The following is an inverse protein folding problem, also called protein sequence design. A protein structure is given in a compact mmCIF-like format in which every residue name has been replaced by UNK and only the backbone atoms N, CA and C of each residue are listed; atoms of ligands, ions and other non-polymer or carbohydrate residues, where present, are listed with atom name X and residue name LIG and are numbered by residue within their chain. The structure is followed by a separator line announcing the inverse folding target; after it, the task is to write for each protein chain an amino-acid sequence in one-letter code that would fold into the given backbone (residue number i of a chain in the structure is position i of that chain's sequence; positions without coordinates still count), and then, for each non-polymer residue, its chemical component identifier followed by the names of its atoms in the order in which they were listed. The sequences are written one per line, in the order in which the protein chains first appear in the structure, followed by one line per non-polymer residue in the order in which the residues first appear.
data_IF_887544824606
#
_entry.id   IF_887544824606
#
_cell.length_a   1.000
_cell.length_b   1.000
_cell.length_c   1.000
_cell.angle_alpha   90.00
_cell.angle_beta   90.00
_cell.angle_gamma   90.00
#
_symmetry.space_group_name_H-M   'P 1'
#
loop_
_entity.id
_entity.type
_entity.pdbx_description
1 polymer ?
#
# COMPACT_ATOMS: atom_id res chain seq x y z
N UNK A 1 -12.24 1.69 22.19
CA UNK A 1 -13.56 0.71 21.77
C UNK A 1 -13.72 1.54 20.44
N UNK A 2 -13.41 0.39 19.19
CA UNK A 2 -13.77 0.45 17.93
C UNK A 2 -13.94 -0.77 17.52
N UNK A 3 -15.29 -0.88 17.90
CA UNK A 3 -16.27 -1.75 17.11
C UNK A 3 -16.45 -1.84 15.82
N UNK A 4 -16.03 -2.98 15.45
CA UNK A 4 -16.19 -3.42 13.88
C UNK A 4 -17.23 -2.99 12.76
N UNK A 5 -16.98 -1.96 12.68
CA UNK A 5 -18.23 -1.41 11.52
C UNK A 5 -17.90 -2.38 10.22
N UNK A 6 -18.78 -3.09 9.98
CA UNK A 6 -18.47 -4.29 8.91
C UNK A 6 -18.25 -3.37 7.28
N UNK A 7 -17.14 -3.86 6.63
CA UNK A 7 -16.60 -3.02 5.40
C UNK A 7 -17.90 -2.34 4.26
N UNK A 8 -19.15 -2.92 4.40
CA UNK A 8 -20.57 -2.27 3.83
C UNK A 8 -21.09 -1.02 4.25
N UNK A 9 -20.85 -0.66 5.76
CA UNK A 9 -21.50 0.25 6.20
C UNK A 9 -20.36 1.33 6.33
N UNK A 10 -19.38 1.38 6.03
CA UNK A 10 -18.20 1.85 5.83
C UNK A 10 -18.12 2.61 4.48
N UNK A 11 -18.86 1.75 3.57
CA UNK A 11 -19.02 1.93 2.26
C UNK A 11 -20.19 2.84 1.91
N UNK A 12 -21.37 2.46 3.15
CA UNK A 12 -22.27 3.22 2.35
C UNK A 12 -22.33 4.69 3.01
N UNK A 13 -22.28 4.77 4.33
CA UNK A 13 -21.51 6.05 5.22
C UNK A 13 -20.70 7.10 4.26
N UNK A 14 -20.03 6.52 3.27
CA UNK A 14 -19.31 7.42 2.05
C UNK A 14 -20.24 7.86 1.21
N UNK A 15 -21.10 7.08 0.48
CA UNK A 15 -21.97 7.42 -0.64
C UNK A 15 -22.92 8.80 -0.36
N UNK A 16 -23.12 8.12 1.06
CA UNK A 16 -24.12 9.51 1.32
C UNK A 16 -23.93 10.61 1.90
N UNK A 17 -21.99 10.77 2.65
CA UNK A 17 -21.49 11.76 2.55
C UNK A 17 -21.24 12.31 1.55
N UNK A 18 -20.65 11.90 0.27
CA UNK A 18 -20.26 11.90 -1.28
C UNK A 18 -21.11 13.77 -1.46
N UNK A 19 -23.01 12.44 -1.39
CA UNK A 19 -23.59 13.96 -2.09
C UNK A 19 -24.18 14.71 -1.57
N UNK A 20 -24.13 14.64 -0.04
CA UNK A 20 -24.45 16.23 0.90
C UNK A 20 -23.28 16.96 0.44
N UNK A 21 -21.97 16.88 0.27
CA UNK A 21 -20.81 18.09 1.07
C UNK A 21 -20.35 18.77 -0.67
N UNK A 22 -19.87 19.93 -0.35
CA UNK A 22 -20.02 20.80 -1.33
C UNK A 22 -18.72 20.26 -2.49
N UNK A 23 -18.44 20.23 -3.49
CA UNK A 23 -17.56 19.87 -4.70
C UNK A 23 -16.43 20.60 -4.55
N UNK A 24 -16.36 22.20 -4.37
CA UNK A 24 -15.31 22.65 -4.21
C UNK A 24 -14.26 22.71 -3.33
N UNK A 25 -15.01 21.52 -2.04
CA UNK A 25 -13.75 21.74 -0.60
C UNK A 25 -13.21 20.24 -1.24
N UNK A 26 -11.36 20.47 -1.14
CA UNK A 26 -10.87 18.80 -0.66
C UNK A 26 -11.61 18.35 0.22
N UNK A 27 -11.83 16.96 0.40
CA UNK A 27 -12.02 15.89 1.02
C UNK A 27 -11.21 15.14 1.86
N UNK A 28 -11.03 15.37 3.49
CA UNK A 28 -9.80 14.31 4.21
C UNK A 28 -10.68 13.56 4.84
N UNK A 29 -9.95 12.32 5.07
CA UNK A 29 -10.30 11.07 5.41
C UNK A 29 -9.15 10.77 6.80
N UNK A 30 -10.08 10.12 8.13
CA UNK A 30 -8.30 10.02 8.83
C UNK A 30 -9.34 8.53 9.43
N UNK A 31 -8.27 7.33 9.84
CA UNK A 31 -8.36 6.91 10.15
C UNK A 31 -8.32 5.12 9.70
N UNK A 32 -8.40 5.83 8.16
CA UNK A 32 -8.33 4.76 6.96
C UNK A 32 -6.75 4.42 6.43
N UNK A 33 -6.36 3.32 6.23
CA UNK A 33 -5.42 3.60 5.59
C UNK A 33 -4.81 1.89 4.98
N UNK A 34 -5.55 1.10 4.67
CA UNK A 34 -5.26 0.19 3.53
C UNK A 34 -5.23 0.35 2.27
N UNK A 35 -4.55 -0.13 1.26
CA UNK A 35 -4.66 0.41 -0.05
C UNK A 35 -5.90 0.03 -0.69
N UNK A 36 -6.58 -1.21 -0.33
CA UNK A 36 -7.84 -1.33 -0.78
C UNK A 36 -8.54 0.31 -0.30
N UNK A 37 -8.81 0.35 0.63
CA UNK A 37 -9.59 1.35 1.21
C UNK A 37 -9.10 3.03 1.12
N UNK A 38 -8.09 2.87 0.38
CA UNK A 38 -7.71 4.19 0.04
C UNK A 38 -7.88 4.44 -1.50
N UNK A 39 -8.19 2.87 -2.34
CA UNK A 39 -8.13 3.52 -3.80
C UNK A 39 -9.95 3.08 -3.67
N UNK A 40 -10.82 2.71 -2.55
CA UNK A 40 -12.16 2.65 -2.52
C UNK A 40 -12.48 3.92 -1.79
N UNK A 41 -11.95 4.95 -1.16
CA UNK A 41 -11.82 6.38 -1.68
C UNK A 41 -11.38 7.34 -2.15
N UNK A 42 -10.50 6.98 -2.71
CA UNK A 42 -10.26 8.01 -4.18
C UNK A 42 -11.36 8.34 -5.80
N UNK A 43 -12.08 6.33 -5.64
CA UNK A 43 -12.66 6.73 -6.41
C UNK A 43 -14.06 6.96 -6.14
N UNK A 44 -14.49 7.46 -4.64
CA UNK A 44 -15.51 8.17 -4.29
C UNK A 44 -15.35 9.75 -4.05
N UNK A 45 -13.96 10.38 -4.31
CA UNK A 45 -14.12 11.66 -4.67
C UNK A 45 -13.12 12.05 -2.82
N UNK A 46 -12.68 11.07 -2.33
CA UNK A 46 -11.64 11.36 -1.29
C UNK A 46 -10.18 11.69 -1.58
N UNK A 47 -9.72 12.76 -1.50
CA UNK A 47 -8.85 13.54 -1.86
C UNK A 47 -7.32 13.76 -0.96
N UNK A 48 -7.52 13.25 0.47
CA UNK A 48 -6.75 13.39 1.55
C UNK A 48 -7.13 11.90 2.50
N UNK A 49 -5.82 11.41 2.92
CA UNK A 49 -5.77 10.39 3.70
C UNK A 49 -4.99 10.67 4.79
N UNK A 50 -5.24 10.24 6.39
CA UNK A 50 -4.61 10.13 7.62
C UNK A 50 -4.50 9.32 8.23
N UNK A 51 -3.91 8.11 8.19
CA UNK A 51 -3.65 7.29 8.86
C UNK A 51 -2.31 6.59 9.55
N UNK A 52 -1.97 5.67 10.26
CA UNK A 52 -0.95 5.33 10.52
C UNK A 52 -0.51 3.48 10.34
N UNK A 53 -1.15 3.21 9.27
CA UNK A 53 -1.00 1.86 8.68
C UNK A 53 0.41 1.72 8.19
N UNK A 54 0.88 2.35 7.40
CA UNK A 54 2.22 2.13 6.92
C UNK A 54 2.79 2.29 7.91
N UNK A 55 2.75 2.90 9.06
CA UNK A 55 4.11 2.89 9.91
C UNK A 55 3.50 1.69 10.92
N UNK A 56 2.24 1.25 11.52
CA UNK A 56 2.34 0.39 12.27
C UNK A 56 2.65 -0.78 11.76
N UNK A 57 2.24 -1.14 10.08
CA UNK A 57 2.38 -2.61 9.74
C UNK A 57 4.49 -2.72 9.43
N UNK A 58 4.60 -1.30 9.41
CA UNK A 58 6.44 -1.73 9.47
C UNK A 58 6.53 -2.20 10.67
N UNK A 59 6.20 -2.05 11.73
CA UNK A 59 6.60 -2.09 13.10
C UNK A 59 6.12 -3.34 13.95
N UNK A 60 5.26 -4.09 12.62
CA UNK A 60 4.92 -5.43 13.18
C UNK A 60 5.71 -6.54 11.57
N UNK A 61 6.85 -6.29 10.99
CA UNK A 61 6.87 -6.96 9.81
C UNK A 61 6.70 -6.39 8.73
N UNK A 62 5.44 -6.39 8.37
CA UNK A 62 4.51 -6.67 7.46
C UNK A 62 5.05 -5.31 6.35
N UNK A 63 5.33 -5.77 5.45
CA UNK A 63 5.72 -4.50 4.03
C UNK A 63 4.05 -4.51 2.96
N UNK A 64 4.26 -3.68 2.63
CA UNK A 64 3.10 -3.50 1.35
C UNK A 64 3.86 -3.24 -0.08
N UNK A 65 3.11 -4.19 -0.97
CA UNK A 65 3.53 -4.30 -2.15
C UNK A 65 2.93 -4.37 -3.41
N UNK A 66 3.01 -4.09 -4.82
CA UNK A 66 1.88 -4.38 -5.64
C UNK A 66 1.44 -5.61 -5.94
N UNK A 67 2.15 -6.52 -5.15
CA UNK A 67 1.05 -8.00 -5.37
C UNK A 67 0.72 -8.43 -3.93
N UNK A 68 0.35 -7.08 -2.51
CA UNK A 68 -0.16 -7.71 -1.52
C UNK A 68 0.57 -7.36 -0.55
N UNK A 69 0.82 -8.02 0.36
CA UNK A 69 1.59 -8.14 1.75
C UNK A 69 2.25 -9.23 1.98
N UNK A 70 3.81 -8.95 1.86
CA UNK A 70 4.91 -9.95 2.76
C UNK A 70 4.88 -9.80 3.91
N UNK A 71 4.73 -10.98 5.30
CA UNK A 71 5.25 -10.92 6.39
C UNK A 71 7.09 -11.25 6.65
N UNK A 72 7.61 -10.64 6.82
CA UNK A 72 9.06 -10.76 6.67
C UNK A 72 9.42 -11.61 7.92
N UNK A 73 8.85 -11.83 8.78
CA UNK A 73 9.15 -12.79 10.07
C UNK A 73 8.46 -14.59 9.24
N UNK A 74 8.43 -14.58 8.63
CA UNK A 74 8.06 -15.85 7.15
C UNK A 74 9.61 -16.70 7.48
N UNK A 75 9.42 -18.00 7.62
CA UNK A 75 10.85 -18.61 7.59
C UNK A 75 11.36 -18.48 6.29
N UNK A 76 10.73 -18.34 4.99
CA UNK A 76 10.63 -18.27 3.16
C UNK A 76 11.72 -17.21 2.94
N UNK A 77 11.91 -16.29 3.90
CA UNK A 77 12.51 -14.82 3.71
C UNK A 77 14.06 -15.11 4.48
N UNK A 78 14.13 -16.40 5.07
CA UNK A 78 15.63 -16.37 5.95
C UNK A 78 16.96 -16.60 4.74
N UNK A 79 16.62 -16.98 3.72
CA UNK A 79 17.94 -16.93 2.55
C UNK A 79 17.60 -16.50 1.48
N UNK A 80 16.30 -15.36 1.30
CA UNK A 80 15.79 -14.54 0.26
C UNK A 80 16.42 -13.66 -0.26
N UNK A 81 17.19 -13.25 -1.16
CA UNK A 81 18.60 -12.31 -1.53
C UNK A 81 17.47 -11.06 -2.28
N UNK A 82 16.30 -10.97 -2.46
CA UNK A 82 15.78 -10.46 -3.35
C UNK A 82 15.38 -8.98 -2.53
N UNK A 83 15.15 -7.90 -3.25
CA UNK A 83 14.63 -7.04 -2.25
C UNK A 83 13.03 -7.48 -2.06
N UNK A 84 12.17 -6.39 -1.07
CA UNK A 84 11.24 -6.78 -0.68
C UNK A 84 10.40 -6.03 -2.11
N UNK A 85 10.78 -5.26 -3.03
CA UNK A 85 9.97 -5.06 -3.90
C UNK A 85 10.94 -4.55 -5.30
N UNK A 86 11.32 -5.62 -6.66
CA UNK A 86 11.89 -5.28 -7.27
C UNK A 86 11.87 -4.15 -8.09
N UNK A 87 10.96 -3.57 -8.15
CA UNK A 87 10.05 -1.82 -8.98
C UNK A 87 10.55 -1.04 -7.83
N UNK A 88 11.05 -1.09 -6.44
CA UNK A 88 10.97 -0.18 -5.67
C UNK A 88 12.30 0.52 -5.52
N UNK A 89 12.22 2.31 -5.81
CA UNK A 89 13.59 2.74 -5.54
C UNK A 89 13.56 3.01 -4.07
N UNK A 90 12.81 2.96 -3.06
CA UNK A 90 13.31 3.22 -2.04
C UNK A 90 14.38 2.62 -1.01
N UNK A 91 14.93 3.63 -0.19
CA UNK A 91 16.40 2.96 0.88
C UNK A 91 16.66 1.33 0.89
N UNK A 92 15.44 0.74 1.90
CA UNK A 92 15.01 -0.49 2.17
C UNK A 92 15.31 -1.68 0.73
N UNK A 93 14.53 -1.05 -0.25
CA UNK A 93 14.72 -2.17 -1.58
C UNK A 93 15.90 -2.19 -1.94
N UNK A 94 16.50 -0.71 -2.48
CA UNK A 94 17.98 -0.43 -2.98
C UNK A 94 19.08 -0.86 -2.22
N UNK A 95 19.14 -1.15 -0.95
CA UNK A 95 20.26 -1.38 -0.04
C UNK A 95 20.23 -2.95 0.78
N UNK A 96 19.31 -3.73 0.78
CA UNK A 96 18.70 -4.73 1.58
C UNK A 96 18.16 -5.58 0.75
N UNK A 97 18.34 -6.91 1.14
CA UNK A 97 17.58 -8.05 1.09
C UNK A 97 16.95 -8.64 1.68
N UNK A 98 15.63 -9.28 1.45
CA UNK A 98 14.37 -10.00 2.17
C UNK A 98 14.89 -10.59 3.84
N UNK A 99 16.28 -11.40 3.30
CA UNK A 99 16.88 -12.55 3.82
C UNK A 99 17.21 -10.94 5.47
N UNK A 100 18.08 -10.30 4.83
CA UNK A 100 18.40 -9.13 6.11
C UNK A 100 17.40 -8.56 6.96
N UNK A 101 16.08 -8.22 6.43
CA UNK A 101 15.34 -7.95 6.90
C UNK A 101 14.80 -8.75 7.90
N UNK A 102 14.20 -10.12 7.43
CA UNK A 102 13.77 -11.08 8.18
C UNK A 102 15.04 -10.97 9.41
N UNK A 103 16.30 -12.02 9.15
CA UNK A 103 17.44 -11.39 10.35
C UNK A 103 16.70 -10.05 11.43
N UNK A 104 16.60 -9.08 10.86
CA UNK A 104 16.47 -7.99 11.91
C UNK A 104 15.24 -8.25 12.83
N UNK A 105 14.29 -8.04 12.26
CA UNK A 105 13.00 -8.86 13.09
C UNK A 105 13.24 -9.74 13.63
N UNK A 106 14.15 -11.19 13.36
CA UNK A 106 14.00 -12.28 14.06
C UNK A 106 14.93 -11.48 15.26
N UNK A 107 16.23 -10.84 15.38
CA UNK A 107 17.43 -10.14 15.93
C UNK A 107 16.42 -9.39 17.02
N UNK A 108 15.40 -8.69 16.58
CA UNK A 108 14.64 -7.51 17.52
C UNK A 108 15.14 -6.44 17.16
N UNK A 109 16.28 -6.21 16.34
CA UNK A 109 16.55 -4.57 16.23
C UNK A 109 16.05 -3.91 15.50
N UNK A 110 15.75 -2.69 16.43
CA UNK A 110 15.33 -1.63 15.86
C UNK A 110 15.12 -0.79 14.23
N UNK A 111 16.30 -1.04 13.51
CA UNK A 111 16.62 -0.62 12.32
C UNK A 111 15.51 -1.29 11.18
N UNK A 112 15.58 -3.15 11.77
CA UNK A 112 13.76 -3.73 10.64
C UNK A 112 12.68 -2.92 10.77
N UNK A 113 12.23 -2.57 11.67
CA UNK A 113 10.81 -1.73 11.98
C UNK A 113 11.28 -0.06 10.79
N UNK A 114 12.56 0.45 11.28
CA UNK A 114 12.95 1.94 10.46
C UNK A 114 12.79 1.34 9.37
N UNK A 115 13.44 0.43 8.63
CA UNK A 115 13.79 0.10 7.38
C UNK A 115 12.37 0.08 6.38
N UNK A 116 11.32 -0.93 7.21
CA UNK A 116 10.27 -1.40 6.47
C UNK A 116 8.84 -0.45 6.48
N UNK A 117 9.05 0.22 7.92
CA UNK A 117 8.53 1.77 7.77
C UNK A 117 8.41 2.46 6.89
N UNK A 118 10.05 3.25 6.27
CA UNK A 118 10.30 3.91 4.96
C UNK A 118 10.02 2.99 3.98
N UNK A 119 9.83 1.89 3.81
CA UNK A 119 9.19 1.11 2.46
C UNK A 119 8.06 1.24 2.22
N UNK A 120 7.08 1.13 3.47
CA UNK A 120 5.58 1.41 3.46
C UNK A 120 5.62 2.86 2.90
N UNK A 121 6.07 3.36 3.62
CA UNK A 121 5.75 4.98 3.35
C UNK A 121 5.83 5.09 1.52
N UNK A 122 7.18 4.80 1.55
CA UNK A 122 7.80 4.85 -0.41
C UNK A 122 6.36 4.30 -0.95
N UNK A 123 5.86 3.25 -0.62
CA UNK A 123 4.84 2.47 -1.45
C UNK A 123 3.57 3.53 -1.23
N UNK A 124 3.40 3.58 -0.40
CA UNK A 124 1.81 4.53 -0.13
C UNK A 124 1.72 6.04 -1.12
N UNK A 125 3.49 6.78 -1.11
CA UNK A 125 3.10 7.71 -1.55
C UNK A 125 3.16 7.77 -3.12
N UNK A 126 4.07 6.06 -3.64
CA UNK A 126 3.83 6.27 -5.06
C UNK A 126 2.53 5.97 -5.41
N UNK A 127 1.75 5.17 -4.43
CA UNK A 127 0.22 4.67 -4.69
C UNK A 127 -0.59 5.72 -5.19
N UNK A 128 -0.36 6.63 -4.04
CA UNK A 128 -1.31 8.25 -4.42
C UNK A 128 -0.78 8.83 -5.84
N UNK A 129 0.48 8.73 -6.31
CA UNK A 129 0.94 9.31 -7.08
C UNK A 129 0.45 9.09 -8.62
N UNK A 130 0.24 7.25 -8.28
CA UNK A 130 -0.39 6.63 -9.76
C UNK A 130 -1.51 7.21 -9.14
N UNK A 131 -2.32 6.88 -8.47
CA UNK A 131 -3.82 7.30 -8.64
C UNK A 131 -4.23 8.66 -9.13
N UNK A 132 -3.55 10.25 -8.63
CA UNK A 132 -3.27 11.07 -9.41
C UNK A 132 -3.24 11.34 -10.99
N UNK A 133 -1.97 10.58 -11.61
CA UNK A 133 -1.56 10.29 -12.69
C UNK A 133 -2.78 9.50 -13.64
N UNK A 134 -3.58 8.46 -13.05
CA UNK A 134 -4.70 7.25 -13.46
C UNK A 134 -5.99 8.54 -13.06
N UNK A 135 -6.67 9.36 -12.46
CA UNK A 135 -7.67 10.38 -12.96
C UNK A 135 -7.20 11.45 -13.90
N UNK A 136 -6.23 11.99 -14.13
CA UNK A 136 -5.58 13.14 -14.86
C UNK A 136 -5.94 12.39 -16.48
N UNK A 137 -5.40 10.66 -16.64
CA UNK A 137 -5.66 10.47 -17.64
C UNK A 137 -6.51 9.86 -18.26
N UNK A 138 -7.77 9.79 -17.21
CA UNK A 138 -9.20 9.30 -17.56
C UNK A 138 -8.61 7.42 -17.09
N UNK A 139 -7.81 6.76 -16.41
CA UNK A 139 -7.82 5.60 -16.61
C UNK A 139 -7.55 4.82 -15.11
N UNK A 140 -8.42 5.76 -14.62
CA UNK A 140 -8.21 5.23 -12.60
C UNK A 140 -9.34 3.82 -12.70
N UNK A 141 -10.04 3.58 -13.19
CA UNK A 141 -10.69 2.11 -13.23
C UNK A 141 -9.64 0.84 -13.48
N UNK A 142 -8.96 1.50 -14.90
CA UNK A 142 -8.05 0.13 -15.23
C UNK A 142 -6.81 -0.17 -14.10
N UNK A 143 -6.23 0.98 -13.72
CA UNK A 143 -5.50 0.79 -12.59
C UNK A 143 -6.35 0.36 -11.43
N UNK A 144 -6.98 0.80 -11.09
CA UNK A 144 -7.81 -0.19 -9.66
C UNK A 144 -7.80 -1.95 -10.17
N UNK A 145 -8.38 -1.76 -11.32
CA UNK A 145 -8.35 -3.53 -11.52
C UNK A 145 -7.12 -4.03 -11.90
N UNK A 146 -6.19 -3.56 -12.33
CA UNK A 146 -4.74 -4.15 -12.13
C UNK A 146 -4.13 -4.34 -10.59
N UNK A 147 -4.42 -3.29 -9.77
CA UNK A 147 -3.99 -3.31 -8.17
C UNK A 147 -4.88 -4.50 -7.56
N UNK A 148 -5.81 -4.67 -8.03
CA UNK A 148 -6.83 -5.89 -7.61
C UNK A 148 -6.75 -7.13 -7.79
N UNK A 149 -6.06 -7.35 -9.23
CA UNK A 149 -5.58 -8.59 -9.57
C UNK A 149 -4.34 -8.83 -9.19
N UNK A 150 -3.48 -8.24 -9.22
CA UNK A 150 -2.21 -8.38 -7.93
C UNK A 150 -2.46 -8.79 -6.69
N UNK A 151 -3.38 -8.09 -6.23
CA UNK A 151 -3.62 -8.34 -4.50
C UNK A 151 -4.44 -9.56 -4.04
N UNK A 152 -5.18 -9.71 -5.47
CA UNK A 152 -5.57 -11.58 -5.43
C UNK A 152 -4.59 -12.50 -6.03
N UNK A 153 -3.76 -12.21 -6.25
CA UNK A 153 -2.51 -13.42 -6.26
C UNK A 153 -2.14 -14.18 -5.28
N UNK A 154 -2.48 -15.22 -4.35
CA UNK A 154 -2.11 -15.25 -3.06
C UNK A 154 -0.89 -16.06 -2.49
N UNK A 155 -0.44 -16.52 -4.03
CA UNK A 155 0.96 -17.56 -4.30
C UNK A 155 1.75 -16.79 -5.15
N UNK A 156 1.88 -15.20 -5.04
CA UNK A 156 2.25 -14.44 -5.79
C UNK A 156 4.42 -14.50 -5.61
N UNK A 157 5.07 -14.61 -6.91
CA UNK A 157 6.71 -14.27 -6.79
C UNK A 157 6.24 -12.95 -7.91
N UNK A 158 7.27 -12.64 -7.07
CA UNK A 158 7.20 -10.91 -7.72
C UNK A 158 7.69 -10.72 -9.17
N UNK A 159 8.30 -11.84 -10.07
CA UNK A 159 8.73 -11.86 -11.38
C UNK A 159 7.40 -12.01 -12.23
N UNK A 160 6.25 -12.27 -11.87
CA UNK A 160 5.27 -12.69 -12.37
C UNK A 160 3.88 -11.34 -12.54
N UNK A 161 4.33 -10.43 -12.03
CA UNK A 161 3.80 -8.93 -12.05
C UNK A 161 3.40 -8.62 -13.26
N UNK A 162 2.36 -8.56 -13.68
CA UNK A 162 2.35 -7.45 -15.14
C UNK A 162 2.73 -5.94 -14.51
N UNK A 163 4.22 -5.55 -15.18
CA UNK A 163 3.97 -4.23 -15.31
C UNK A 163 3.22 -3.38 -14.85
N UNK A 164 3.00 -2.07 -14.26
CA UNK A 164 1.62 -1.36 -14.28
C UNK A 164 2.00 -0.30 -15.86
N UNK A 165 1.01 -0.33 -16.31
CA UNK A 165 0.66 -0.06 -17.63
C UNK A 165 1.77 1.43 -17.94
N UNK A 166 1.69 2.18 -16.89
CA UNK A 166 2.39 3.55 -16.68
C UNK A 166 3.50 3.67 -15.99
N UNK A 167 4.26 3.86 -17.05
CA UNK A 167 6.07 4.59 -16.64
C UNK A 167 5.97 5.26 -15.54
N UNK A 168 6.89 5.19 -14.67
CA UNK A 168 6.91 6.00 -13.80
C UNK A 168 8.23 7.06 -14.28
N UNK A 169 7.59 8.44 -14.76
CA UNK A 169 8.25 9.34 -15.43
C UNK A 169 9.25 9.73 -14.06
N UNK A 170 10.86 10.01 -14.03
CA UNK A 170 11.82 9.74 -13.29
C UNK A 170 11.44 11.12 -12.29
#
# INVERSE_FOLDING_TARGET
VGGGEGRASVLWTREATTALRRQDRRRARRGVGTPEALRGGVRRGVDMFDGVRPTRAGGTARAYTGGGTLNLRDARHATDARPISPHCDCLACTRHSRAYLHHLFRANEILGPMLLTWHNIAYYQRLMRQMREAITTGTLQTLADTLRAGWQASDWTEDEMPQPAIPLAP
#
